data_IF_529850425000
#
_entry.id   IF_529850425000
#
_cell.length_a   1.000
_cell.length_b   1.000
_cell.length_c   1.000
_cell.angle_alpha   90.00
_cell.angle_beta   90.00
_cell.angle_gamma   90.00
#
_symmetry.space_group_name_H-M   'P 1'
#
loop_
_entity.id
_entity.type
_entity.pdbx_description
1 polymer ?
#
# COMPACT_ATOMS: atom_id res chain seq x y z
N UNK A 1 5.13 15.21 4.36
CA UNK A 1 5.75 14.78 3.15
C UNK A 1 6.17 15.83 2.80
N UNK A 2 7.65 15.78 2.08
CA UNK A 2 7.99 16.87 1.40
C UNK A 2 7.46 16.78 -0.27
N UNK A 3 6.59 17.63 -0.28
CA UNK A 3 6.11 17.84 -1.56
C UNK A 3 7.00 18.93 -2.81
N UNK A 4 7.65 19.87 -1.56
CA UNK A 4 8.44 21.02 -2.11
C UNK A 4 9.36 20.45 -3.09
N UNK A 5 10.21 19.13 -2.64
CA UNK A 5 11.21 18.50 -2.99
C UNK A 5 11.20 17.84 -4.44
N UNK A 6 11.93 18.71 -5.75
CA UNK A 6 11.61 18.33 -6.66
C UNK A 6 12.20 16.74 -7.02
N UNK A 7 11.95 16.26 -8.25
CA UNK A 7 12.43 15.03 -8.86
C UNK A 7 14.03 15.21 -8.59
N UNK A 8 15.31 14.24 -8.27
CA UNK A 8 16.29 14.84 -8.31
C UNK A 8 17.29 14.07 -9.29
N UNK A 9 16.63 13.68 -10.84
CA UNK A 9 16.88 13.47 -11.54
C UNK A 9 17.83 11.81 -11.26
N UNK A 10 19.05 11.74 -11.76
CA UNK A 10 19.80 10.28 -11.62
C UNK A 10 20.41 9.62 -10.33
N UNK A 11 20.14 10.84 -8.95
CA UNK A 11 20.28 10.43 -8.05
C UNK A 11 19.11 9.67 -7.38
N UNK A 12 17.77 9.64 -8.03
CA UNK A 12 16.72 8.35 -7.81
C UNK A 12 17.12 7.44 -8.72
N UNK A 13 18.32 7.24 -9.42
CA UNK A 13 18.40 5.70 -9.90
C UNK A 13 19.28 5.04 -8.55
N UNK A 14 19.90 5.34 -7.70
CA UNK A 14 20.64 4.84 -6.86
C UNK A 14 19.93 5.09 -5.14
N UNK A 15 19.55 6.07 -4.96
CA UNK A 15 18.94 6.33 -3.62
C UNK A 15 17.46 6.70 -3.89
N UNK A 16 16.60 6.59 -2.64
CA UNK A 16 15.61 6.98 -2.31
C UNK A 16 15.08 8.63 -1.94
N UNK A 17 14.64 8.96 -2.79
CA UNK A 17 14.36 10.42 -2.64
C UNK A 17 13.03 10.54 -1.98
N UNK A 18 12.58 12.02 -2.15
CA UNK A 18 11.59 12.44 -1.72
C UNK A 18 10.19 11.87 -2.59
N UNK A 19 10.39 11.88 -4.06
CA UNK A 19 9.51 11.63 -4.81
C UNK A 19 8.82 10.06 -4.71
N UNK A 20 10.51 9.24 -4.38
CA UNK A 20 10.19 7.44 -4.40
C UNK A 20 9.68 7.44 -3.08
N UNK A 21 9.58 7.94 -1.97
CA UNK A 21 9.07 8.09 -0.77
C UNK A 21 7.37 8.23 -1.21
N UNK A 22 7.17 9.43 -1.56
CA UNK A 22 6.04 10.02 -1.95
C UNK A 22 4.53 8.81 -2.41
N UNK A 23 5.55 8.27 -3.37
CA UNK A 23 4.86 6.95 -4.73
C UNK A 23 4.68 5.88 -3.35
N UNK A 24 5.48 5.71 -2.59
CA UNK A 24 6.11 4.54 -1.12
C UNK A 24 4.15 5.20 -0.72
N UNK A 25 3.98 6.13 -0.17
CA UNK A 25 2.74 6.89 0.81
C UNK A 25 1.66 7.07 0.12
N UNK A 26 1.41 6.89 -1.49
CA UNK A 26 0.22 6.76 -1.88
C UNK A 26 -0.68 5.55 -2.06
N UNK A 27 -1.82 6.09 -2.24
CA UNK A 27 -2.55 4.90 -2.20
C UNK A 27 -3.50 4.60 -3.85
N UNK A 28 -3.46 5.45 -4.79
CA UNK A 28 -3.05 5.38 -5.96
C UNK A 28 -2.99 3.90 -6.63
N UNK A 29 -3.35 3.16 -7.10
CA UNK A 29 -3.63 1.67 -7.52
C UNK A 29 -2.55 1.58 -8.16
N UNK A 30 -2.04 2.63 -9.23
CA UNK A 30 -0.60 2.05 -9.64
C UNK A 30 0.71 2.12 -8.62
N UNK A 31 0.27 2.93 -7.63
CA UNK A 31 1.66 2.83 -6.57
C UNK A 31 1.57 1.91 -5.13
N UNK A 32 0.80 1.11 -5.12
CA UNK A 32 0.17 0.37 -4.57
C UNK A 32 1.68 -0.73 -4.53
N UNK A 33 2.11 -1.30 -3.20
CA UNK A 33 3.25 -2.19 -3.59
C UNK A 33 4.22 -1.67 -4.24
N UNK A 34 4.73 -0.48 -3.62
CA UNK A 34 6.20 -0.16 -4.77
C UNK A 34 6.36 0.37 -3.69
N UNK A 35 8.66 0.80 -4.04
CA UNK A 35 9.27 1.57 -3.61
C UNK A 35 9.42 1.05 -1.93
N UNK A 36 9.84 0.32 -1.54
CA UNK A 36 9.78 -0.15 -0.12
C UNK A 36 10.75 0.19 0.51
N UNK A 37 12.19 0.34 -0.65
CA UNK A 37 13.95 0.55 0.03
C UNK A 37 13.72 1.41 1.10
N UNK A 38 14.77 1.65 1.90
CA UNK A 38 14.49 3.01 2.86
C UNK A 38 16.19 4.37 2.59
N UNK A 39 16.40 3.14 1.72
CA UNK A 39 18.03 4.36 1.16
C UNK A 39 18.18 4.10 0.33
N UNK A 40 18.29 2.71 -0.39
CA UNK A 40 18.76 2.35 -1.95
C UNK A 40 17.27 2.15 -2.48
N UNK A 41 17.42 2.42 -3.90
CA UNK A 41 16.43 2.46 -4.74
C UNK A 41 16.54 0.51 -5.18
N UNK A 42 18.02 0.51 -5.38
CA UNK A 42 18.52 -0.54 -6.23
C UNK A 42 17.71 -1.92 -5.48
N UNK A 43 17.47 -1.92 -4.41
CA UNK A 43 16.54 -3.18 -4.19
C UNK A 43 14.65 -3.15 -4.47
N UNK A 44 14.25 -2.09 -4.70
CA UNK A 44 13.07 -2.01 -5.74
C UNK A 44 13.14 -2.03 -7.05
N UNK A 45 14.42 -2.03 -7.34
CA UNK A 45 14.57 -2.28 -9.19
C UNK A 45 14.70 -4.26 -9.16
N UNK A 46 15.76 -4.40 -8.35
CA UNK A 46 15.56 -5.77 -8.25
C UNK A 46 14.35 -6.80 -7.53
N UNK A 47 14.32 -6.37 -7.18
CA UNK A 47 12.51 -6.81 -6.82
C UNK A 47 11.34 -6.34 -7.83
N UNK A 48 11.21 -5.80 -9.11
CA UNK A 48 10.64 -5.38 -9.49
C UNK A 48 9.00 -4.33 -9.22
N UNK A 49 9.28 -3.88 -7.64
CA UNK A 49 8.69 -2.98 -7.23
C UNK A 49 8.96 -1.47 -7.29
N UNK A 50 10.32 -1.22 -7.94
CA UNK A 50 10.23 0.50 -8.34
C UNK A 50 9.28 1.08 -9.16
N UNK A 51 8.20 1.88 -8.41
CA UNK A 51 7.69 2.97 -9.40
C UNK A 51 8.13 4.33 -9.62
N UNK A 52 8.42 5.07 -10.44
CA UNK A 52 8.74 6.76 -10.65
C UNK A 52 7.19 7.42 -10.39
N UNK A 53 7.62 8.56 -9.68
CA UNK A 53 6.29 9.39 -9.55
C UNK A 53 5.86 9.70 -10.91
N UNK A 54 4.69 9.79 -11.47
CA UNK A 54 4.13 10.09 -12.66
C UNK A 54 3.58 11.78 -12.58
N UNK A 55 3.83 12.63 -13.10
CA UNK A 55 3.27 13.99 -13.09
C UNK A 55 2.08 14.44 -13.58
N UNK A 56 1.58 13.51 -14.08
CA UNK A 56 0.00 13.65 -14.18
C UNK A 56 -0.85 13.09 -13.39
N UNK A 57 -0.12 12.14 -12.45
CA UNK A 57 -1.29 11.82 -11.48
C UNK A 57 -0.64 11.75 -10.07
N UNK A 58 -0.96 13.34 -9.54
CA UNK A 58 -0.83 13.60 -8.30
C UNK A 58 -0.81 11.99 -7.20
N UNK A 59 -0.02 12.18 -5.82
CA UNK A 59 0.16 11.44 -5.29
C UNK A 59 -0.76 11.67 -3.94
N UNK A 60 -1.73 10.29 -3.77
CA UNK A 60 -3.41 10.78 -2.85
C UNK A 60 -2.58 9.89 -1.60
N UNK A 61 -2.12 10.39 -0.53
CA UNK A 61 -2.15 10.01 0.56
C UNK A 61 -2.94 9.72 1.46
N UNK A 62 -3.13 8.73 2.46
CA UNK A 62 -3.69 8.28 3.32
C UNK A 62 -4.13 6.27 3.44
N UNK A 63 -4.62 6.19 4.41
CA UNK A 63 -4.94 4.35 4.41
C UNK A 63 -6.38 4.25 3.91
N UNK A 64 -5.88 3.19 2.84
CA UNK A 64 -6.85 2.56 2.52
C UNK A 64 -8.32 1.80 3.25
N UNK A 65 -8.04 1.54 4.54
CA UNK A 65 -9.07 1.33 5.68
C UNK A 65 -8.92 1.77 6.98
N UNK A 66 -10.03 2.92 7.15
CA UNK A 66 -9.68 3.19 8.23
C UNK A 66 -10.29 2.74 9.75
N UNK A 67 -9.05 1.99 10.61
CA UNK A 67 -9.89 1.62 11.36
C UNK A 67 -10.87 1.98 12.65
N UNK A 68 -11.20 3.26 12.51
CA UNK A 68 -12.29 3.67 13.23
C UNK A 68 -12.47 3.26 14.60
N UNK A 69 -11.29 3.42 15.28
CA UNK A 69 -11.28 2.82 16.89
C UNK A 69 -9.70 3.43 17.23
N UNK A 70 -9.97 4.22 18.55
CA UNK A 70 -8.86 5.11 19.35
C UNK A 70 -8.09 3.18 20.32
N UNK A 71 -8.89 2.37 20.12
CA UNK A 71 -7.71 1.13 21.09
C UNK A 71 -6.29 0.60 20.58
N UNK A 72 -5.35 1.03 21.02
CA UNK A 72 -4.25 0.64 20.89
C UNK A 72 -4.14 -0.63 20.52
N UNK A 73 -4.62 -1.03 21.41
CA UNK A 73 -4.24 -2.75 21.49
C UNK A 73 -5.17 -3.62 20.18
N UNK A 74 -6.32 -2.88 19.41
CA UNK A 74 -6.53 -3.18 18.58
C UNK A 74 -6.27 -2.82 17.33
N UNK A 75 -5.75 -2.04 17.70
CA UNK A 75 -4.80 -1.21 16.50
C UNK A 75 -3.59 -1.71 16.16
N UNK A 76 -3.18 -2.89 16.95
CA UNK A 76 -1.95 -3.45 16.58
C UNK A 76 -2.25 -5.03 15.99
N UNK A 77 -3.16 -5.30 17.28
CA UNK A 77 -3.52 -6.66 16.42
C UNK A 77 -4.68 -6.83 15.60
N UNK A 78 -5.35 -6.14 14.84
CA UNK A 78 -6.22 -6.37 13.75
C UNK A 78 -5.70 -7.06 12.47
N UNK A 79 -4.80 -6.61 12.09
CA UNK A 79 -3.79 -7.26 11.09
C UNK A 79 -3.68 -8.84 11.40
N UNK A 80 -3.16 -9.07 12.44
CA UNK A 80 -2.57 -10.99 13.17
C UNK A 80 -4.48 -11.51 12.34
N UNK A 81 -5.38 -10.49 13.46
CA UNK A 81 -6.71 -11.05 13.12
C UNK A 81 -7.19 -11.03 11.77
N UNK A 82 -6.60 -10.19 11.23
CA UNK A 82 -6.94 -10.48 10.01
C UNK A 82 -6.59 -11.00 9.15
N UNK A 83 -5.18 -11.42 8.82
CA UNK A 83 -4.75 -13.04 8.48
C UNK A 83 -5.36 -14.27 9.04
N UNK A 84 -5.13 -13.92 10.45
CA UNK A 84 -5.77 -15.95 10.58
C UNK A 84 -7.31 -15.73 10.21
N UNK A 85 -8.10 -14.98 10.29
CA UNK A 85 -9.51 -14.72 9.43
C UNK A 85 -9.14 -15.39 7.73
N UNK A 86 -8.46 -15.08 7.22
CA UNK A 86 -8.53 -14.89 6.01
C UNK A 86 -7.73 -16.41 5.27
N UNK A 87 -6.90 -16.88 6.49
CA UNK A 87 -6.06 -18.19 6.58
C UNK A 87 -7.41 -19.35 6.61
N UNK A 88 -7.97 -18.67 8.02
CA UNK A 88 -9.24 -20.00 8.10
C UNK A 88 -9.88 -19.91 7.04
N UNK A 89 -10.92 -18.81 6.16
CA UNK A 89 -12.02 -18.70 5.12
C UNK A 89 -11.86 -19.21 4.24
N UNK A 90 -10.20 -19.23 3.52
CA UNK A 90 -9.56 -19.80 2.49
C UNK A 90 -10.01 -21.15 2.43
N UNK A 91 -10.30 -21.26 1.10
CA UNK A 91 -10.70 -23.17 0.89
C UNK A 91 -9.51 -23.69 0.24
N UNK A 92 -8.48 -22.66 -0.27
CA UNK A 92 -7.28 -23.10 -0.58
C UNK A 92 -6.34 -23.69 0.87
N UNK A 93 -5.18 -24.77 0.22
CA UNK A 93 -4.40 -25.28 1.15
C UNK A 93 -3.17 -24.54 0.97
N UNK A 94 -2.87 -24.10 -0.11
CA UNK A 94 -2.22 -23.00 -0.84
C UNK A 94 -1.94 -21.49 -0.71
N UNK A 95 -2.98 -20.67 -0.48
CA UNK A 95 -3.84 -19.56 -0.09
C UNK A 95 -3.46 -19.53 1.53
N UNK A 96 -3.62 -20.52 2.16
CA UNK A 96 -3.51 -20.61 3.98
C UNK A 96 -2.18 -20.69 4.11
N UNK A 97 -1.04 -21.20 3.17
CA UNK A 97 0.48 -20.87 3.45
C UNK A 97 0.80 -19.78 3.24
N UNK A 98 0.24 -19.58 2.51
CA UNK A 98 1.12 -18.01 1.48
C UNK A 98 0.45 -16.90 2.63
N UNK A 99 -1.02 -16.69 3.10
CA UNK A 99 -1.58 -15.49 3.55
C UNK A 99 -0.29 -14.66 4.71
N UNK A 100 0.48 -15.44 5.59
CA UNK A 100 1.13 -14.77 6.17
C UNK A 100 2.38 -14.46 5.81
N UNK A 101 2.79 -14.39 4.35
CA UNK A 101 4.09 -14.43 3.97
C UNK A 101 3.09 -13.10 2.80
N UNK A 102 2.16 -13.02 2.14
CA UNK A 102 1.68 -12.39 1.40
C UNK A 102 2.09 -11.14 1.96
N UNK A 103 1.72 -10.30 0.02
CA UNK A 103 1.94 -8.66 0.29
C UNK A 103 0.35 -8.27 1.28
N UNK A 104 0.23 -7.23 1.84
CA UNK A 104 -0.31 -6.43 2.38
C UNK A 104 -1.42 -6.46 1.45
N UNK A 105 -1.73 -5.88 0.40
CA UNK A 105 -2.85 -6.02 -0.31
C UNK A 105 -3.45 -7.28 -1.11
N UNK A 106 -2.81 -8.64 -0.62
CA UNK A 106 -3.42 -9.71 -1.33
C UNK A 106 -4.61 -10.19 -0.58
N UNK A 107 -5.28 -10.62 -1.47
CA UNK A 107 -6.67 -11.28 -1.09
C UNK A 107 -6.17 -12.61 -2.00
N UNK A 108 -7.24 -13.42 -0.88
CA UNK A 108 -7.23 -15.01 -1.36
C UNK A 108 -8.64 -14.76 -2.59
N UNK A 109 -8.24 -15.74 -3.70
CA UNK A 109 -8.69 -15.26 -5.17
C UNK A 109 -10.51 -16.09 -5.07
N UNK A 110 -10.27 -17.20 -3.92
CA UNK A 110 -11.45 -17.60 -2.97
C UNK A 110 -12.24 -16.68 -2.42
N UNK A 111 -11.85 -15.62 -2.07
CA UNK A 111 -12.63 -14.18 -1.37
C UNK A 111 -13.78 -13.62 -2.41
N UNK A 112 -15.09 -13.66 -1.84
CA UNK A 112 -16.41 -12.93 -3.23
C UNK A 112 -15.60 -11.72 -3.21
N UNK A 113 -16.03 -11.08 -4.71
CA UNK A 113 -15.32 -9.69 -4.92
C UNK A 113 -16.13 -9.11 -4.38
N UNK A 114 -17.36 -8.97 -3.18
CA UNK A 114 -17.82 -8.10 -2.58
C UNK A 114 -16.79 -7.17 -1.39
N UNK A 115 -16.33 -8.36 -0.87
CA UNK A 115 -15.45 -8.03 0.45
C UNK A 115 -13.93 -7.28 -0.70
N UNK A 116 -13.87 -7.36 -1.47
CA UNK A 116 -12.92 -6.62 -1.65
C UNK A 116 -12.96 -4.98 -2.31
N UNK A 117 -14.05 -5.05 -2.34
CA UNK A 117 -14.88 -3.60 -3.08
C UNK A 117 -15.22 -3.03 -1.24
N UNK A 118 -15.40 -3.64 0.09
CA UNK A 118 -15.61 -2.67 1.21
C UNK A 118 -14.18 -2.13 1.77
N UNK A 119 -13.21 -2.72 1.31
CA UNK A 119 -12.05 -1.95 1.55
C UNK A 119 -11.54 -0.61 0.61
N UNK A 120 -12.51 -0.18 -0.34
CA UNK A 120 -12.19 1.55 -1.33
C UNK A 120 -13.24 1.39 -1.14
N UNK A 121 -14.39 2.00 -0.18
CA UNK A 121 -15.31 2.99 -0.58
C UNK A 121 -14.55 4.20 0.31
N UNK A 122 -13.30 4.91 0.07
CA UNK A 122 -12.70 5.90 0.94
C UNK A 122 -13.96 7.25 -1.15
N UNK A 123 -14.85 7.41 -0.41
CA UNK A 123 -15.67 8.77 -0.52
C UNK A 123 -14.66 10.11 -0.60
N UNK A 124 -13.26 10.15 -0.88
CA UNK A 124 -12.98 11.61 -0.98
C UNK A 124 -13.62 12.58 -1.58
N UNK A 125 -14.24 13.31 -0.49
CA UNK A 125 -15.56 14.46 -0.67
C UNK A 125 -13.95 15.19 -1.39
N UNK A 126 -14.11 15.69 -2.68
CA UNK A 126 -12.62 16.85 -3.47
C UNK A 126 -13.52 18.41 -2.52
N UNK A 127 -14.07 18.01 -1.45
CA UNK A 127 -14.56 19.51 -1.38
C UNK A 127 -13.72 20.05 -0.49
N UNK A 128 -12.93 19.90 -0.05
CA UNK A 128 -11.91 20.69 1.04
C UNK A 128 -10.36 21.08 0.10
N UNK A 129 -10.41 21.51 -1.09
CA UNK A 129 -9.84 22.69 -1.44
C UNK A 129 -10.51 23.54 -2.20
N UNK A 130 -11.20 24.64 -1.90
CA UNK A 130 -11.66 25.86 -2.33
C UNK A 130 -10.69 27.05 -0.85
#
# INVERSE_FOLDING_TARGET
HSEHIPKLGWYENYFVTASNHRVHHAQNEQYIDKNYGGVFIIWDRMFGTHKIEDENEACIYGIRSTLNTFNPVWANLHVYVKILKEMWLSTSWKDKLYAPFARTSWTPASFPSDAKKDNFNVSYSLKQQT
#
